data_IF_891004258747
#
_entry.id   IF_891004258747
#
_cell.length_a   1.000
_cell.length_b   1.000
_cell.length_c   1.000
_cell.angle_alpha   90.00
_cell.angle_beta   90.00
_cell.angle_gamma   90.00
#
_symmetry.space_group_name_H-M   'P 1'
#
loop_
_entity.id
_entity.type
_entity.pdbx_description
1 polymer ?
#
# COMPACT_ATOMS: atom_id res chain seq x y z
N UNK A 1 -14.59 -8.34 -9.40
CA UNK A 1 -14.39 -7.09 -8.03
C UNK A 1 -13.23 -7.77 -7.41
N UNK A 2 -12.38 -6.71 -7.18
CA UNK A 2 -11.33 -7.02 -6.35
C UNK A 2 -12.04 -5.76 -4.87
N UNK A 3 -11.77 -6.62 -3.48
CA UNK A 3 -12.34 -6.01 -2.59
C UNK A 3 -10.92 -5.20 -1.81
N UNK A 4 -10.87 -3.95 -1.78
CA UNK A 4 -9.00 -3.04 -1.32
C UNK A 4 -10.15 -2.99 0.48
N UNK A 5 -9.37 -3.49 1.26
CA UNK A 5 -9.69 -2.67 2.72
C UNK A 5 -8.40 -1.37 2.92
N UNK A 6 -9.14 -0.79 3.51
CA UNK A 6 -8.60 0.71 3.53
C UNK A 6 -8.48 0.67 5.11
N UNK A 7 -6.75 1.59 5.62
CA UNK A 7 -6.68 2.10 7.04
C UNK A 7 -7.77 3.32 7.27
N UNK A 8 -7.36 3.54 8.39
CA UNK A 8 -8.00 4.50 8.79
C UNK A 8 -7.66 6.25 8.27
N UNK A 9 -6.61 6.35 7.87
CA UNK A 9 -5.33 7.08 7.32
C UNK A 9 -5.88 7.74 5.86
N UNK A 10 -5.87 6.04 5.33
CA UNK A 10 -6.55 6.21 4.17
C UNK A 10 -7.73 7.04 3.77
N UNK A 11 -8.54 6.21 4.66
CA UNK A 11 -9.97 6.76 4.90
C UNK A 11 -10.24 8.22 4.98
N UNK A 12 -9.41 8.76 5.65
CA UNK A 12 -9.30 9.82 5.79
C UNK A 12 -9.01 10.80 4.55
N UNK A 13 -7.69 10.42 3.79
CA UNK A 13 -7.14 11.48 2.69
C UNK A 13 -8.34 10.94 1.78
N UNK A 14 -9.11 9.86 1.37
CA UNK A 14 -9.97 9.80 0.77
C UNK A 14 -11.05 11.00 0.97
N UNK A 15 -11.33 11.08 1.68
CA UNK A 15 -12.87 11.74 2.28
C UNK A 15 -11.97 13.55 2.36
N UNK A 16 -10.90 13.66 2.42
CA UNK A 16 -10.37 15.34 2.05
C UNK A 16 -10.34 15.28 0.91
N UNK A 17 -10.13 13.73 -0.37
CA UNK A 17 -10.08 14.16 -1.53
C UNK A 17 -11.50 14.26 -2.03
N UNK A 18 -12.53 13.66 -1.60
CA UNK A 18 -14.21 14.07 -1.97
C UNK A 18 -14.49 14.91 -1.65
N UNK A 19 -13.87 15.69 -1.01
CA UNK A 19 -14.39 17.51 -0.46
C UNK A 19 -14.19 18.31 -2.06
N UNK A 20 -13.16 17.87 -2.56
CA UNK A 20 -12.77 18.29 -4.20
C UNK A 20 -13.83 18.21 -5.41
N UNK A 21 -13.52 16.43 -5.36
CA UNK A 21 -13.81 15.55 -6.21
C UNK A 21 -14.82 14.65 -6.03
N UNK A 22 -15.67 14.45 -5.12
CA UNK A 22 -16.79 14.40 -4.83
C UNK A 22 -18.35 14.28 -5.89
N UNK A 23 -17.88 15.91 -6.07
CA UNK A 23 -19.24 15.93 -7.09
C UNK A 23 -19.07 15.09 -8.76
N UNK A 24 -18.09 14.47 -8.88
CA UNK A 24 -18.02 13.77 -10.01
C UNK A 24 -18.07 12.22 -9.94
N UNK A 25 -17.29 11.27 -11.39
CA UNK A 25 -18.30 10.50 -11.38
C UNK A 25 -16.52 9.53 -11.11
N UNK A 26 -15.52 10.10 -10.83
CA UNK A 26 -14.43 9.77 -10.93
C UNK A 26 -13.90 10.24 -10.06
N UNK A 27 -13.46 9.28 -8.91
CA UNK A 27 -12.44 9.67 -7.49
C UNK A 27 -11.46 10.77 -8.24
N UNK A 28 -10.34 10.13 -8.92
CA UNK A 28 -8.87 10.97 -9.77
C UNK A 28 -9.15 11.60 -10.68
N UNK A 29 -10.44 12.79 -11.20
CA UNK A 29 -10.54 13.08 -12.54
C UNK A 29 -8.95 13.54 -13.07
N UNK A 30 -9.24 13.85 -14.54
CA UNK A 30 -8.16 14.23 -15.09
C UNK A 30 -8.12 15.59 -15.09
N UNK A 31 -7.38 17.09 -14.94
CA UNK A 31 -7.30 18.12 -14.72
C UNK A 31 -7.53 18.77 -16.21
N UNK A 32 -6.94 18.35 -17.17
CA UNK A 32 -7.23 18.84 -18.72
C UNK A 32 -8.52 17.68 -19.41
N UNK A 33 -9.34 16.96 -18.83
CA UNK A 33 -10.08 16.85 -19.72
C UNK A 33 -11.43 15.89 -18.39
N UNK A 34 -11.78 17.04 -18.36
CA UNK A 34 -13.34 16.93 -17.06
C UNK A 34 -14.38 15.49 -17.92
N UNK A 35 -14.48 15.09 -16.83
CA UNK A 35 -15.17 13.51 -16.58
C UNK A 35 -14.58 12.44 -16.53
N UNK A 36 -12.33 12.48 -17.36
CA UNK A 36 -12.08 11.45 -17.49
C UNK A 36 -10.88 11.23 -16.50
N UNK A 37 -10.80 10.20 -15.96
CA UNK A 37 -9.33 9.54 -15.20
C UNK A 37 -8.66 10.35 -15.55
N UNK A 38 -7.25 10.63 -14.31
CA UNK A 38 -6.23 11.49 -14.72
C UNK A 38 -5.27 10.56 -15.47
N UNK A 39 -3.83 10.77 -16.07
CA UNK A 39 -3.08 9.99 -17.11
C UNK A 39 -2.17 9.18 -15.92
N UNK A 40 -2.27 8.18 -16.49
CA UNK A 40 -1.20 6.81 -15.97
C UNK A 40 0.21 7.65 -15.58
N UNK A 41 0.56 8.97 -15.94
CA UNK A 41 1.84 9.17 -16.06
C UNK A 41 1.43 10.44 -15.01
N UNK A 42 0.49 10.80 -14.31
CA UNK A 42 0.11 12.34 -13.73
C UNK A 42 0.76 11.84 -12.44
N UNK A 43 0.98 10.59 -11.60
CA UNK A 43 1.43 10.55 -10.09
C UNK A 43 3.46 10.45 -10.50
N UNK A 44 3.69 9.68 -11.85
CA UNK A 44 5.20 9.96 -12.04
C UNK A 44 5.87 11.50 -12.50
N UNK A 45 4.94 12.26 -12.79
CA UNK A 45 5.35 13.47 -13.20
C UNK A 45 5.23 14.31 -12.10
N UNK A 46 4.32 14.20 -11.17
CA UNK A 46 4.47 15.00 -9.95
C UNK A 46 5.49 15.03 -9.17
N UNK A 47 5.74 13.13 -8.82
CA UNK A 47 7.47 12.51 -8.20
C UNK A 47 8.43 13.58 -9.00
N UNK A 48 8.30 13.93 -10.24
CA UNK A 48 9.56 14.27 -10.98
C UNK A 48 9.80 15.84 -10.62
N UNK A 49 8.64 16.41 -10.73
CA UNK A 49 8.25 17.89 -10.13
C UNK A 49 8.97 18.33 -8.41
N UNK A 50 8.91 17.24 -7.92
CA UNK A 50 8.87 16.85 -6.08
C UNK A 50 10.06 16.69 -5.91
N UNK A 51 11.25 16.49 -7.12
CA UNK A 51 12.64 15.98 -7.11
C UNK A 51 13.08 14.95 -6.93
N UNK A 52 12.22 13.99 -7.01
CA UNK A 52 12.35 12.23 -7.27
C UNK A 52 12.24 11.83 -8.59
N UNK A 53 12.65 12.36 -9.76
CA UNK A 53 12.85 11.96 -10.95
C UNK A 53 14.08 11.45 -11.11
N UNK A 54 14.43 9.76 -11.73
CA UNK A 54 14.75 9.17 -11.59
C UNK A 54 15.45 8.23 -10.44
N UNK A 55 15.29 8.98 -9.52
CA UNK A 55 15.01 8.32 -7.94
C UNK A 55 14.02 7.11 -7.51
N UNK A 56 12.58 7.97 -7.80
CA UNK A 56 11.54 6.89 -7.41
C UNK A 56 10.48 6.90 -8.14
N UNK A 57 9.48 5.92 -8.21
CA UNK A 57 8.49 6.21 -9.35
C UNK A 57 6.98 5.62 -8.23
N UNK A 58 5.77 5.81 -9.16
CA UNK A 58 4.39 5.40 -8.25
C UNK A 58 4.29 3.92 -8.05
N UNK A 59 5.50 3.34 -9.24
CA UNK A 59 5.33 1.73 -8.49
C UNK A 59 6.16 1.42 -7.57
N UNK A 60 7.14 2.27 -7.26
CA UNK A 60 8.16 2.13 -6.07
C UNK A 60 7.47 2.10 -4.74
N UNK A 61 5.96 2.84 -4.37
CA UNK A 61 5.38 2.99 -3.28
C UNK A 61 4.73 1.54 -3.38
N UNK A 62 4.32 0.20 -4.46
CA UNK A 62 4.07 -0.84 -3.87
C UNK A 62 5.06 -1.86 -3.83
N UNK A 63 5.92 -1.65 -4.59
CA UNK A 63 7.35 -2.27 -4.13
C UNK A 63 8.03 -2.38 -2.78
N UNK A 64 7.60 -1.17 -2.08
CA UNK A 64 8.50 -0.78 -0.92
C UNK A 64 7.20 -1.18 0.25
N UNK A 65 6.15 -1.51 -0.28
CA UNK A 65 5.23 -1.66 0.87
C UNK A 65 4.91 -3.19 0.78
N UNK A 66 5.63 -4.18 -0.36
CA UNK A 66 6.16 -5.60 -0.39
C UNK A 66 6.98 -5.83 0.19
N UNK A 67 7.96 -5.05 0.05
CA UNK A 67 9.45 -5.44 0.60
C UNK A 67 9.37 -5.40 1.94
N UNK A 68 9.09 -4.16 2.63
CA UNK A 68 9.08 -4.26 3.69
C UNK A 68 7.47 -4.99 4.45
N UNK A 69 6.83 -5.23 4.17
CA UNK A 69 5.65 -6.26 4.84
C UNK A 69 6.29 -7.61 4.81
N UNK A 70 6.89 -8.06 3.46
CA UNK A 70 7.55 -9.44 3.67
C UNK A 70 8.86 -9.63 4.75
N UNK A 71 9.75 -8.40 4.94
CA UNK A 71 10.59 -8.06 6.49
C UNK A 71 10.56 -8.59 6.80
N UNK A 72 8.99 -7.74 7.50
CA UNK A 72 8.39 -7.52 8.72
C UNK A 72 7.16 -9.03 8.79
N UNK A 73 7.53 -9.89 8.38
CA UNK A 73 6.99 -11.23 8.40
C UNK A 73 5.81 -11.63 8.07
N UNK A 74 4.83 -10.49 7.29
CA UNK A 74 3.46 -10.60 6.84
C UNK A 74 3.44 -12.12 5.73
N UNK A 75 2.11 -12.97 5.71
CA UNK A 75 2.24 -13.99 4.62
C UNK A 75 1.90 -13.25 3.43
N UNK A 76 3.08 -13.70 2.34
CA UNK A 76 3.56 -12.97 1.06
C UNK A 76 1.82 -13.36 0.54
N UNK A 77 1.36 -14.33 0.54
CA UNK A 77 0.15 -14.68 -0.36
C UNK A 77 -1.20 -13.61 0.26
N UNK A 78 -0.69 -12.77 1.29
CA UNK A 78 -2.21 -12.07 1.64
C UNK A 78 -1.70 -10.02 0.99
N UNK A 79 -0.47 -10.22 1.14
CA UNK A 79 0.08 -8.83 0.83
C UNK A 79 -0.16 -9.51 -0.88
N UNK A 80 0.36 -9.81 -1.32
CA UNK A 80 -0.28 -10.24 -3.34
C UNK A 80 -1.79 -10.08 -3.41
N UNK A 81 -2.64 -10.72 -2.47
CA UNK A 81 -3.84 -10.38 -2.66
C UNK A 81 -4.52 -8.97 -2.66
N UNK A 82 -3.78 -8.01 -1.27
CA UNK A 82 -4.14 -6.60 -1.39
C UNK A 82 -3.58 -6.37 -2.07
N UNK A 83 -2.48 -6.58 -3.25
CA UNK A 83 -2.06 -5.54 -3.83
C UNK A 83 -2.15 -5.94 -5.61
N UNK A 84 -3.61 -7.26 -5.68
CA UNK A 84 -4.06 -7.93 -6.79
C UNK A 84 -2.70 -8.47 -7.85
N UNK A 85 -1.87 -9.03 -7.12
CA UNK A 85 -0.38 -9.87 -7.97
C UNK A 85 -1.56 -11.04 -7.99
N UNK A 86 -1.43 -11.13 -9.28
CA UNK A 86 -1.89 -12.30 -10.41
C UNK A 86 -0.87 -12.98 -10.54
N UNK A 87 -0.09 -14.15 -9.64
CA UNK A 87 0.43 -14.71 -10.30
C UNK A 87 -0.36 -15.92 -11.50
N UNK A 88 -0.03 -15.54 -12.68
CA UNK A 88 -0.12 -16.17 -13.63
C UNK A 88 0.43 -17.63 -13.57
N UNK A 89 -0.66 -18.75 -12.59
CA UNK A 89 0.13 -20.04 -12.63
C UNK A 89 -0.80 -20.12 -14.08
N UNK A 90 0.54 -21.15 -14.33
CA UNK A 90 0.01 -21.91 -15.51
C UNK A 90 -0.76 -22.92 -15.58
N UNK A 91 -1.38 -23.30 -14.29
CA UNK A 91 -2.38 -23.96 -14.04
C UNK A 91 -3.85 -23.31 -14.14
N UNK A 92 -4.05 -23.56 -15.04
CA UNK A 92 -5.92 -23.08 -15.21
C UNK A 92 -6.92 -24.13 -14.52
N UNK A 93 -6.55 -24.99 -13.81
CA UNK A 93 -7.78 -25.67 -13.15
C UNK A 93 -7.57 -25.08 -11.89
N UNK A 94 -7.24 -24.09 -11.08
CA UNK A 94 -7.66 -23.11 -10.00
C UNK A 94 -8.89 -22.37 -9.93
N UNK A 95 -9.97 -22.83 -9.31
CA UNK A 95 -10.31 -22.12 -8.51
C UNK A 95 -10.66 -20.28 -8.85
N UNK A 96 -11.46 -19.50 -9.84
CA UNK A 96 -11.08 -18.25 -9.51
C UNK A 96 -10.91 -17.69 -8.72
N UNK A 97 -9.73 -16.73 -8.15
CA UNK A 97 -8.75 -15.98 -7.45
C UNK A 97 -10.48 -15.57 -5.98
N UNK A 98 -10.38 -15.93 -5.11
CA UNK A 98 -11.35 -15.46 -4.64
C UNK A 98 -10.95 -14.50 -3.53
N UNK A 99 -10.95 -12.91 -4.32
CA UNK A 99 -10.77 -11.92 -3.49
C UNK A 99 -11.66 -11.30 -2.59
N UNK A 100 -12.39 -12.02 -2.09
CA UNK A 100 -13.16 -11.88 -0.95
C UNK A 100 -12.48 -12.50 0.37
N UNK A 101 -11.07 -13.72 -0.17
CA UNK A 101 -10.49 -14.28 1.39
C UNK A 101 -9.35 -13.60 2.01
N UNK A 102 -9.52 -14.03 3.29
CA UNK A 102 -8.63 -13.09 3.97
C UNK A 102 -8.60 -11.58 4.30
N UNK A 103 -9.83 -11.34 4.04
CA UNK A 103 -10.72 -9.29 4.08
C UNK A 103 -10.58 -9.30 5.61
N UNK A 104 -10.46 -9.80 6.36
CA UNK A 104 -10.25 -9.18 7.96
C UNK A 104 -8.81 -9.51 8.19
N UNK A 105 -7.70 -10.42 7.97
CA UNK A 105 -6.24 -10.40 8.49
C UNK A 105 -5.63 -9.17 7.03
N UNK A 106 -6.37 -9.09 5.94
CA UNK A 106 -5.91 -7.64 5.53
C UNK A 106 -6.03 -6.30 5.60
N UNK A 107 -6.92 -6.25 6.29
CA UNK A 107 -7.42 -4.87 7.27
C UNK A 107 -6.62 -4.62 8.25
N UNK A 108 -6.05 -5.78 8.72
CA UNK A 108 -5.13 -5.59 9.87
C UNK A 108 -3.45 -5.24 9.16
N UNK A 109 -3.36 -5.77 8.39
CA UNK A 109 -2.40 -5.58 7.59
C UNK A 109 -1.96 -3.87 6.85
N UNK A 110 -3.35 -3.59 6.45
CA UNK A 110 -3.57 -2.63 5.58
C UNK A 110 -3.51 -1.41 6.84
N UNK A 111 -4.00 -1.51 8.16
CA UNK A 111 -3.51 -0.53 9.10
C UNK A 111 -2.54 -0.70 9.78
N UNK A 112 -1.74 -1.60 10.13
CA UNK A 112 0.03 -1.83 10.20
C UNK A 112 0.82 -0.96 9.37
N UNK A 113 0.52 -1.42 8.03
CA UNK A 113 1.64 -0.11 7.39
C UNK A 113 1.10 0.59 7.54
N UNK A 114 0.00 1.96 7.38
CA UNK A 114 -0.33 2.93 7.66
C UNK A 114 0.24 3.01 9.08
N UNK A 115 0.12 2.83 9.80
CA UNK A 115 0.72 3.43 11.28
C UNK A 115 1.98 2.99 11.28
N UNK A 116 2.97 2.22 10.85
CA UNK A 116 4.38 2.02 9.72
C UNK A 116 4.39 3.67 9.34
N UNK A 117 3.57 3.64 8.25
CA UNK A 117 4.44 5.28 7.85
C UNK A 117 4.42 6.49 9.01
N UNK A 118 2.69 6.27 9.43
CA UNK A 118 3.27 7.65 10.57
C UNK A 118 4.26 7.72 11.45
N UNK A 119 4.66 6.49 11.95
CA UNK A 119 5.65 6.24 12.97
C UNK A 119 6.70 6.91 11.89
N UNK A 120 6.96 6.64 10.86
CA UNK A 120 8.45 6.79 9.94
C UNK A 120 8.36 8.00 9.50
N UNK A 121 7.34 8.76 9.40
CA UNK A 121 6.97 10.18 9.15
C UNK A 121 7.22 11.00 10.59
N UNK A 122 6.68 10.37 11.63
CA UNK A 122 7.38 11.11 13.30
C UNK A 122 8.43 10.89 13.63
N UNK A 123 9.22 10.41 12.87
CA UNK A 123 10.69 9.95 13.16
C UNK A 123 10.65 8.99 14.58
N UNK A 124 9.70 8.55 14.55
CA UNK A 124 8.92 7.35 16.08
C UNK A 124 10.00 6.04 15.16
N UNK A 125 10.45 5.01 16.42
CA UNK A 125 10.22 3.96 16.48
C UNK A 125 9.15 3.27 15.59
N UNK A 126 9.18 2.02 14.97
CA UNK A 126 8.30 1.61 14.95
C UNK A 126 7.96 -0.03 15.40
N UNK A 127 7.87 0.47 16.87
CA UNK A 127 7.23 -0.73 17.88
C UNK A 127 5.98 -0.90 18.08
N UNK A 128 5.78 -2.83 18.03
CA UNK A 128 4.30 -2.63 18.37
C UNK A 128 3.76 -2.97 16.79
N UNK A 129 4.22 -2.93 15.82
CA UNK A 129 3.34 -3.64 14.83
C UNK A 129 3.09 -5.16 14.88
N UNK A 130 3.46 -5.75 15.62
CA UNK A 130 3.77 -7.26 15.06
C UNK A 130 3.10 -8.15 16.31
N UNK A 131 1.74 -7.53 17.40
CA UNK A 131 1.61 -8.42 18.16
C UNK A 131 0.11 -9.78 17.74
N UNK A 132 0.14 -8.91 16.70
CA UNK A 132 -1.06 -9.96 15.70
C UNK A 132 -0.86 -10.92 14.74
N UNK A 133 1.11 -11.30 14.60
CA UNK A 133 1.51 -12.41 14.00
C UNK A 133 2.54 -13.33 13.78
N UNK A 134 2.67 -13.34 15.44
CA UNK A 134 3.85 -14.20 16.30
C UNK A 134 5.12 -13.34 16.40
N UNK A 135 5.93 -13.98 16.74
CA UNK A 135 7.20 -13.59 17.43
C UNK A 135 8.33 -13.00 16.18
N UNK A 136 9.00 -11.98 16.35
CA UNK A 136 9.63 -11.03 15.30
C UNK A 136 10.84 -11.85 14.60
N UNK A 137 11.08 -12.56 13.45
CA UNK A 137 12.37 -12.95 12.84
C UNK A 137 13.49 -11.45 13.31
N UNK A 138 14.60 -12.66 12.89
CA UNK A 138 15.98 -11.61 13.30
C UNK A 138 15.89 -10.28 12.21
N UNK A 139 15.60 -10.93 10.95
CA UNK A 139 15.40 -10.12 9.88
C UNK A 139 14.99 -8.75 10.48
N UNK A 140 13.50 -8.95 10.64
CA UNK A 140 13.13 -8.15 11.08
C UNK A 140 13.18 -6.88 11.94
N UNK A 141 13.91 -7.24 13.19
CA UNK A 141 14.91 -6.71 14.17
C UNK A 141 16.09 -5.77 13.66
N UNK A 142 16.54 -6.62 12.70
CA UNK A 142 17.56 -5.90 11.98
C UNK A 142 17.41 -4.69 11.30
N UNK A 143 16.22 -4.49 10.71
CA UNK A 143 15.47 -3.98 10.11
C UNK A 143 14.96 -2.59 10.68
N UNK A 144 14.76 -2.80 11.69
CA UNK A 144 14.12 -1.87 12.44
C UNK A 144 15.45 -0.90 12.58
N UNK A 145 16.15 -1.55 13.60
CA UNK A 145 17.29 -1.19 13.79
C UNK A 145 18.29 0.27 12.53
N UNK A 146 18.01 -0.86 11.56
CA UNK A 146 18.18 0.35 9.99
C UNK A 146 17.90 1.68 10.29
N UNK A 147 16.41 1.64 10.50
CA UNK A 147 15.79 2.92 10.23
C UNK A 147 16.09 3.60 11.25
N UNK A 148 16.01 3.23 12.72
CA UNK A 148 16.20 4.05 13.92
C UNK A 148 18.10 4.47 13.90
N UNK A 149 18.91 4.01 12.66
CA UNK A 149 20.28 4.84 13.00
C UNK A 149 20.30 5.91 11.90
N UNK A 150 19.47 6.01 10.51
CA UNK A 150 19.61 7.03 9.35
C UNK A 150 18.36 7.93 9.92
#
# INVERSE_FOLDING_TARGET
PHLVPLSRQAVAALRELHALTGGGKVLFPSYRKPGQVMSATTLNQALKRMGYGGRFSSHGFRSTATTILGLLGYPEKRVDLQLAHSKKSKDSSRAPYDHTKFVESRKVIMQDWADILDSLQAGKPVEGVTKAFGPMSKRRTALLRVIERE
#
